data_IF_585292638556
#
_entry.id   IF_585292638556
#
_cell.length_a   1.000
_cell.length_b   1.000
_cell.length_c   1.000
_cell.angle_alpha   90.00
_cell.angle_beta   90.00
_cell.angle_gamma   90.00
#
_symmetry.space_group_name_H-M   'P 1'
#
loop_
_entity.id
_entity.type
_entity.pdbx_description
1 polymer ?
#
# COMPACT_ATOMS: atom_id res chain seq x y z
N UNK A 1 -2.51 -14.18 11.46
CA UNK A 1 -3.87 -13.75 12.55
C UNK A 1 -3.58 -12.29 12.51
N UNK A 2 -4.88 -11.24 12.74
CA UNK A 2 -4.55 -9.87 12.82
C UNK A 2 -4.05 -10.03 14.35
N UNK A 3 -3.13 -8.54 14.88
CA UNK A 3 -2.64 -8.36 16.10
C UNK A 3 -4.15 -8.48 16.82
N UNK A 4 -5.00 -7.51 16.70
CA UNK A 4 -6.64 -6.68 16.97
C UNK A 4 -7.29 -8.41 17.12
N UNK A 5 -7.35 -9.52 16.54
CA UNK A 5 -7.97 -10.49 16.82
C UNK A 5 -7.25 -11.21 18.11
N UNK A 6 -5.98 -11.26 18.21
CA UNK A 6 -5.46 -11.40 19.46
C UNK A 6 -5.68 -10.79 20.77
N UNK A 7 -5.56 -9.38 20.60
CA UNK A 7 -5.92 -8.70 21.53
C UNK A 7 -6.74 -8.78 22.15
N UNK A 8 -8.27 -8.92 21.28
CA UNK A 8 -9.30 -9.47 22.15
C UNK A 8 -9.88 -10.31 22.56
N UNK A 9 -9.17 -11.51 22.27
CA UNK A 9 -8.96 -13.14 22.59
C UNK A 9 -8.33 -13.27 23.89
N UNK A 10 -7.50 -11.91 24.31
CA UNK A 10 -6.57 -11.76 25.59
C UNK A 10 -7.48 -10.55 26.78
N UNK A 11 -8.38 -10.34 25.92
CA UNK A 11 -9.53 -9.65 26.90
C UNK A 11 -9.10 -7.84 27.18
N UNK A 12 -8.29 -7.37 25.94
CA UNK A 12 -7.60 -6.27 25.52
C UNK A 12 -8.69 -5.53 24.75
N UNK A 13 -9.37 -5.07 25.57
CA UNK A 13 -10.07 -3.82 24.93
C UNK A 13 -9.82 -2.47 24.37
N UNK A 14 -10.14 -1.05 23.57
CA UNK A 14 -10.05 -0.19 23.58
C UNK A 14 -10.57 0.86 24.59
N UNK A 15 -11.37 0.11 25.39
CA UNK A 15 -11.79 0.85 26.25
C UNK A 15 -10.85 0.44 27.47
N UNK A 16 -10.39 -0.44 28.16
CA UNK A 16 -9.52 -0.97 28.67
C UNK A 16 -8.44 -0.53 29.16
N UNK A 17 -7.88 -0.12 27.62
CA UNK A 17 -6.31 0.51 27.47
C UNK A 17 -6.86 1.82 27.92
N UNK A 18 -7.81 2.60 27.60
CA UNK A 18 -7.94 4.13 27.74
C UNK A 18 -8.01 4.36 29.21
N UNK A 19 -8.75 3.37 29.81
CA UNK A 19 -8.81 3.05 31.71
C UNK A 19 -7.79 3.17 32.13
N UNK A 20 -6.69 2.10 31.21
CA UNK A 20 -5.20 1.97 31.88
C UNK A 20 -4.48 3.04 31.57
N UNK A 21 -4.53 3.91 31.05
CA UNK A 21 -3.58 5.09 30.25
C UNK A 21 -4.33 6.56 31.94
N UNK A 22 -5.57 6.10 32.31
CA UNK A 22 -6.17 7.16 32.58
C UNK A 22 -5.75 6.85 34.64
N UNK A 23 -5.43 5.55 35.01
CA UNK A 23 -5.23 5.29 36.09
C UNK A 23 -3.36 5.29 35.90
N UNK A 24 -3.09 5.41 35.28
CA UNK A 24 -1.26 5.73 35.49
C UNK A 24 -0.94 7.25 34.90
N UNK A 25 -2.02 8.18 34.92
CA UNK A 25 -1.99 9.13 34.38
C UNK A 25 -0.96 9.27 33.34
N UNK A 26 -1.13 8.41 32.18
CA UNK A 26 -0.29 8.46 30.36
C UNK A 26 -1.17 9.48 29.65
N UNK A 27 -0.50 9.33 28.37
CA UNK A 27 -1.51 9.71 27.73
C UNK A 27 -1.39 8.63 26.29
N UNK A 28 -2.88 8.28 25.90
CA UNK A 28 -2.57 7.26 24.72
C UNK A 28 -2.71 7.84 23.38
N UNK A 29 -1.70 7.58 22.95
CA UNK A 29 -1.14 7.81 21.16
C UNK A 29 -2.19 6.96 20.27
N UNK A 30 -2.77 7.29 19.08
CA UNK A 30 -3.29 5.89 18.47
C UNK A 30 -1.92 6.24 17.24
N UNK A 31 -1.11 5.51 16.78
CA UNK A 31 -0.89 5.23 14.96
C UNK A 31 -1.13 4.43 13.67
N UNK A 32 -1.11 4.70 12.80
CA UNK A 32 -1.12 3.88 11.89
C UNK A 32 0.41 3.44 11.39
N UNK A 33 0.96 2.56 11.45
CA UNK A 33 2.10 1.55 10.97
C UNK A 33 2.16 0.71 10.20
N UNK A 34 2.38 0.79 8.71
CA UNK A 34 2.82 0.14 7.69
C UNK A 34 3.33 -1.08 8.36
N UNK A 35 2.96 -2.62 7.48
CA UNK A 35 3.81 -4.06 8.08
C UNK A 35 4.71 -4.42 7.67
N UNK A 36 5.02 -3.22 6.38
CA UNK A 36 6.53 -3.06 6.17
C UNK A 36 7.21 -1.90 5.38
N UNK A 37 8.02 -1.90 5.04
CA UNK A 37 8.67 -0.41 5.11
C UNK A 37 7.88 0.62 4.01
N UNK A 38 7.85 2.08 4.64
CA UNK A 38 7.08 2.98 4.21
C UNK A 38 7.54 2.89 2.87
N UNK A 39 8.92 2.71 2.37
CA UNK A 39 9.71 2.52 0.60
C UNK A 39 8.68 1.38 0.37
N UNK A 40 9.11 0.61 0.73
CA UNK A 40 7.88 -0.67 0.32
C UNK A 40 6.60 -0.96 -0.40
N UNK A 41 5.92 -0.20 0.57
CA UNK A 41 4.54 0.46 0.34
C UNK A 41 4.44 1.23 -0.81
N UNK A 42 5.28 2.12 -0.90
CA UNK A 42 5.10 3.36 -2.13
C UNK A 42 5.26 2.60 -3.44
N UNK A 43 6.75 2.29 -2.86
CA UNK A 43 7.53 1.14 -4.07
C UNK A 43 5.98 0.06 -4.86
N UNK A 44 5.35 -0.29 -4.21
CA UNK A 44 4.54 -1.63 -4.43
C UNK A 44 2.90 -1.12 -4.52
N UNK A 45 2.63 0.20 -4.46
CA UNK A 45 1.86 0.84 -4.56
C UNK A 45 1.82 1.67 -6.14
N UNK A 46 3.03 2.35 -6.52
CA UNK A 46 3.53 2.74 -7.58
C UNK A 46 3.58 1.68 -8.18
N UNK A 47 4.40 0.63 -8.67
CA UNK A 47 3.88 0.05 -9.59
C UNK A 47 2.28 -0.71 -9.74
N UNK A 48 1.41 -1.07 -8.57
CA UNK A 48 0.04 -1.10 -8.92
C UNK A 48 -0.51 -0.06 -9.75
N UNK A 49 0.11 1.32 -9.50
CA UNK A 49 -1.03 2.20 -10.11
C UNK A 49 -0.57 2.27 -11.96
N UNK A 50 0.64 1.97 -11.75
CA UNK A 50 1.56 2.13 -13.25
C UNK A 50 1.07 0.92 -13.43
N UNK A 51 0.51 0.12 -13.71
CA UNK A 51 0.16 -1.24 -14.13
C UNK A 51 -1.27 -0.83 -14.66
N UNK A 52 -2.32 -0.51 -13.75
CA UNK A 52 -3.80 0.17 -13.82
C UNK A 52 -3.61 1.40 -15.10
N UNK A 53 -2.68 2.19 -14.63
CA UNK A 53 -2.50 2.67 -16.09
C UNK A 53 -2.39 2.57 -17.64
N UNK A 54 -1.69 1.46 -17.22
CA UNK A 54 -0.81 0.92 -18.54
C UNK A 54 -2.16 -0.02 -19.13
N UNK A 55 -2.57 -0.38 -18.47
CA UNK A 55 -3.72 -1.85 -18.71
C UNK A 55 -4.74 -1.19 -20.44
N UNK A 56 -4.93 0.06 -20.50
CA UNK A 56 -5.64 0.54 -21.53
C UNK A 56 -4.89 0.31 -22.62
N UNK A 57 -3.76 1.04 -22.49
CA UNK A 57 -2.86 0.89 -23.24
C UNK A 57 -2.42 -0.10 -24.34
N UNK A 58 -2.35 -1.33 -23.22
CA UNK A 58 -1.60 -2.84 -23.46
C UNK A 58 -3.06 -3.85 -23.97
N UNK A 59 -3.93 -3.31 -23.85
CA UNK A 59 -5.28 -3.77 -24.15
C UNK A 59 -5.46 -3.18 -25.53
N UNK A 60 -5.51 -1.98 -26.34
CA UNK A 60 -5.29 -1.49 -27.47
C UNK A 60 -4.02 -2.42 -27.93
N UNK A 61 -3.07 -2.50 -27.42
CA UNK A 61 -2.23 -2.97 -28.62
C UNK A 61 -2.28 -3.87 -28.60
N UNK A 62 -2.82 -5.07 -27.99
CA UNK A 62 -3.34 -6.75 -28.33
C UNK A 62 -4.18 -6.39 -28.85
N UNK A 63 -5.08 -5.68 -29.61
CA UNK A 63 -5.95 -5.48 -30.37
C UNK A 63 -5.36 -5.34 -31.82
N UNK A 64 -4.39 -4.74 -31.87
CA UNK A 64 -3.66 -4.21 -32.90
C UNK A 64 -2.34 -5.24 -33.56
N UNK A 65 -2.67 -6.33 -32.97
CA UNK A 65 -1.60 -7.18 -32.92
C UNK A 65 -0.17 -7.15 -32.29
N UNK A 66 0.21 -6.03 -31.75
CA UNK A 66 1.59 -5.47 -31.62
C UNK A 66 1.78 -5.84 -30.10
N UNK A 67 1.56 -7.21 -29.30
CA UNK A 67 1.86 -7.41 -28.31
C UNK A 67 3.40 -7.54 -28.05
N UNK A 68 3.87 -6.74 -26.85
CA UNK A 68 4.43 -6.87 -26.17
C UNK A 68 4.94 -8.26 -25.01
N UNK A 69 5.71 -8.85 -24.90
CA UNK A 69 5.86 -9.86 -23.63
C UNK A 69 5.86 -9.87 -22.66
N UNK A 70 4.95 -10.57 -22.12
CA UNK A 70 4.90 -10.24 -20.51
C UNK A 70 6.16 -9.84 -19.62
N UNK A 71 7.13 -10.11 -19.85
CA UNK A 71 8.33 -10.08 -19.18
C UNK A 71 9.05 -8.35 -19.72
N UNK A 72 8.69 -7.92 -20.91
CA UNK A 72 8.77 -6.40 -21.39
C UNK A 72 7.93 -5.87 -20.96
N UNK A 73 6.55 -6.15 -20.90
CA UNK A 73 5.96 -5.71 -20.25
C UNK A 73 5.61 -4.60 -18.91
N UNK A 74 6.01 -5.78 -17.90
CA UNK A 74 6.69 -5.50 -16.42
C UNK A 74 8.05 -4.58 -16.52
N UNK A 75 8.74 -4.69 -17.74
CA UNK A 75 9.84 -3.98 -17.77
C UNK A 75 9.67 -2.34 -17.83
N UNK A 76 8.74 -1.82 -18.63
CA UNK A 76 8.21 -1.08 -19.32
C UNK A 76 7.00 -0.57 -18.00
N UNK A 77 6.44 -0.80 -16.63
CA UNK A 77 5.73 -0.99 -15.68
C UNK A 77 7.06 -0.05 -14.76
N UNK A 78 8.14 -0.35 -14.75
CA UNK A 78 9.67 0.10 -14.00
C UNK A 78 9.43 1.93 -14.08
N UNK A 79 9.51 1.95 -15.17
CA UNK A 79 9.31 3.62 -15.37
C UNK A 79 8.28 4.28 -15.08
N UNK A 80 7.05 4.34 -15.65
CA UNK A 80 6.25 5.10 -15.13
C UNK A 80 6.20 4.95 -13.11
N UNK A 81 6.33 3.79 -12.91
CA UNK A 81 6.29 3.68 -11.20
C UNK A 81 7.36 4.42 -10.59
N UNK A 82 8.86 4.48 -11.14
CA UNK A 82 9.55 5.47 -10.63
C UNK A 82 9.53 6.93 -11.17
N UNK A 83 8.48 7.19 -12.19
CA UNK A 83 7.89 8.71 -12.44
C UNK A 83 6.69 8.91 -11.01
N UNK A 84 6.25 8.03 -10.60
CA UNK A 84 5.05 7.90 -9.54
C UNK A 84 5.65 8.94 -8.44
N UNK A 85 6.67 7.86 -7.77
CA UNK A 85 7.46 8.19 -6.56
C UNK A 85 8.49 9.56 -6.70
N UNK A 86 8.63 9.84 -7.46
CA UNK A 86 9.24 11.25 -7.74
C UNK A 86 8.60 12.16 -8.33
N UNK A 87 7.16 11.76 -8.50
CA UNK A 87 5.98 13.15 -9.01
C UNK A 87 5.07 13.31 -6.97
N UNK A 88 3.73 14.08 -7.72
CA UNK A 88 3.11 14.22 -6.37
C UNK A 88 2.74 12.79 -5.73
N UNK A 89 2.92 13.04 -4.14
CA UNK A 89 2.14 11.67 -3.53
C UNK A 89 0.48 11.48 -3.89
N UNK A 90 0.09 12.57 -4.20
CA UNK A 90 -1.66 12.19 -4.55
C UNK A 90 -1.36 11.45 -5.61
N UNK A 91 -1.21 11.42 -6.88
CA UNK A 91 -1.01 10.59 -8.00
C UNK A 91 -1.01 8.90 -7.95
N UNK A 92 -0.43 8.72 -7.05
CA UNK A 92 -0.53 7.28 -6.19
C UNK A 92 -2.13 6.50 -5.41
N UNK A 93 -3.01 7.73 -5.28
CA UNK A 93 -4.46 7.40 -4.24
C UNK A 93 -5.45 8.68 -5.17
#
# INVERSE_FOLDING_TARGET
MSGAALARRLGLTPAGVRKLAQALDCELKYALVPRTSLSQQLQDRALEVARERMYPVSHSMSLEDQKVGEAMSDVQGDLPARELLQGSRRELW
#
